data_IF_072835583348
#
_entry.id   IF_072835583348
#
_cell.length_a   1.000
_cell.length_b   1.000
_cell.length_c   1.000
_cell.angle_alpha   90.00
_cell.angle_beta   90.00
_cell.angle_gamma   90.00
#
_symmetry.space_group_name_H-M   'P 1'
#
loop_
_entity.id
_entity.type
_entity.pdbx_description
1 polymer ?
#
# COMPACT_ATOMS: atom_id res chain seq x y z
N UNK A 1 35.00 -61.81 58.63
CA UNK A 1 35.73 -60.95 59.51
C UNK A 1 35.15 -59.66 58.29
N UNK A 2 33.11 -59.69 58.61
CA UNK A 2 32.94 -57.88 59.98
C UNK A 2 32.74 -57.06 59.15
N UNK A 3 31.56 -56.63 58.96
CA UNK A 3 30.55 -55.94 59.44
C UNK A 3 30.64 -54.30 59.02
N UNK A 4 29.48 -53.51 58.77
CA UNK A 4 28.93 -52.53 58.28
C UNK A 4 28.75 -51.68 59.64
N UNK A 5 29.06 -50.57 59.26
CA UNK A 5 27.98 -49.76 60.35
C UNK A 5 28.45 -48.07 60.21
N UNK A 6 27.61 -47.22 59.53
CA UNK A 6 26.34 -46.30 60.44
C UNK A 6 26.96 -45.40 61.38
N UNK A 7 26.64 -43.96 61.02
CA UNK A 7 27.12 -43.02 61.78
C UNK A 7 26.76 -41.55 61.39
N UNK A 8 25.51 -40.80 61.56
CA UNK A 8 24.93 -39.76 61.73
C UNK A 8 23.99 -39.68 63.23
N UNK A 9 24.31 -38.81 63.86
CA UNK A 9 23.59 -37.14 63.44
C UNK A 9 24.43 -36.31 64.45
N UNK A 10 23.98 -34.96 64.55
CA UNK A 10 23.07 -34.11 66.06
C UNK A 10 23.58 -32.32 64.99
N UNK A 11 23.03 -31.23 65.33
CA UNK A 11 21.58 -30.92 65.05
C UNK A 11 21.99 -29.64 65.98
N UNK A 12 20.77 -28.43 65.42
CA UNK A 12 20.67 -27.30 65.92
C UNK A 12 21.14 -25.66 65.55
N UNK A 13 20.48 -24.68 65.58
CA UNK A 13 19.18 -24.41 65.51
C UNK A 13 19.18 -22.93 65.13
N UNK A 14 17.84 -22.34 64.72
CA UNK A 14 17.43 -21.14 64.42
C UNK A 14 17.23 -20.17 63.47
N UNK A 15 15.83 -20.08 63.09
CA UNK A 15 15.19 -19.01 62.54
C UNK A 15 15.65 -17.22 62.33
N UNK A 16 15.79 -16.67 61.72
CA UNK A 16 15.19 -15.03 61.33
C UNK A 16 15.06 -14.57 60.15
N UNK A 17 13.53 -14.56 60.05
CA UNK A 17 13.12 -13.55 58.69
C UNK A 17 13.41 -12.65 59.07
N UNK A 18 14.03 -11.77 57.75
CA UNK A 18 14.22 -10.24 57.55
C UNK A 18 12.93 -9.92 56.06
N UNK A 19 12.21 -9.46 56.27
CA UNK A 19 11.36 -7.87 55.76
C UNK A 19 11.88 -7.53 54.26
N UNK A 20 10.75 -7.62 53.31
CA UNK A 20 11.52 -7.06 51.47
C UNK A 20 10.82 -5.58 51.88
N UNK A 21 11.96 -4.55 51.30
CA UNK A 21 11.89 -3.30 50.73
C UNK A 21 10.16 -3.13 50.26
N UNK A 22 9.88 -1.81 49.78
CA UNK A 22 8.99 -1.01 49.48
C UNK A 22 8.99 -0.99 48.06
N UNK A 23 7.41 -1.39 47.44
CA UNK A 23 7.46 -0.66 45.90
C UNK A 23 7.15 0.80 46.25
N UNK A 24 7.27 1.32 44.41
CA UNK A 24 6.81 2.36 44.41
C UNK A 24 5.67 3.14 44.41
N UNK A 25 5.25 4.04 45.00
CA UNK A 25 4.13 4.63 44.75
C UNK A 25 3.30 5.46 43.80
N UNK A 26 2.26 5.54 43.44
CA UNK A 26 1.47 6.48 42.53
C UNK A 26 1.14 7.45 43.13
N UNK A 27 1.65 8.81 41.98
CA UNK A 27 1.00 9.68 41.91
C UNK A 27 0.30 9.96 41.33
N UNK A 28 -0.72 10.22 41.65
CA UNK A 28 -1.57 11.49 40.34
C UNK A 28 -1.48 12.74 40.42
N UNK A 29 -1.48 13.68 39.55
CA UNK A 29 -1.93 14.66 39.57
C UNK A 29 -3.04 15.44 38.48
N UNK A 30 -4.42 15.95 39.69
CA UNK A 30 -4.67 16.74 38.90
C UNK A 30 -4.85 17.89 37.71
N UNK A 31 -6.26 18.25 37.16
CA UNK A 31 -6.09 19.61 37.46
C UNK A 31 -5.15 21.03 36.20
N UNK A 32 -5.70 20.23 34.43
CA UNK A 32 -6.14 21.49 33.70
C UNK A 32 -5.04 22.66 33.59
N UNK A 33 -4.36 22.63 32.73
CA UNK A 33 -3.99 23.93 31.90
C UNK A 33 -4.61 24.32 30.86
N UNK A 34 -5.46 24.60 30.01
CA UNK A 34 -6.20 24.88 28.92
C UNK A 34 -4.93 25.86 28.21
N UNK A 35 -4.17 24.35 27.28
CA UNK A 35 -4.16 24.99 25.88
C UNK A 35 -4.26 24.61 24.50
N UNK A 36 -5.05 25.92 23.56
CA UNK A 36 -5.88 25.99 22.78
C UNK A 36 -4.82 24.85 21.89
N UNK A 37 -5.62 23.84 21.34
CA UNK A 37 -4.63 23.48 19.92
C UNK A 37 -4.46 24.42 19.11
N UNK A 38 -3.30 24.75 18.54
CA UNK A 38 -3.19 25.29 17.44
C UNK A 38 -3.82 24.47 16.00
N UNK A 39 -4.80 24.86 15.36
CA UNK A 39 -5.71 24.48 14.36
C UNK A 39 -4.31 23.94 13.05
N UNK A 40 -3.71 22.80 13.19
CA UNK A 40 -3.00 21.85 12.21
C UNK A 40 -3.76 21.47 11.30
N UNK A 41 -4.47 22.00 10.30
CA UNK A 41 -5.06 21.39 8.81
C UNK A 41 -4.72 20.30 8.34
N UNK A 42 -5.12 19.02 8.49
CA UNK A 42 -4.80 17.93 8.12
C UNK A 42 -4.50 18.06 6.51
N UNK A 43 -3.59 17.15 6.56
CA UNK A 43 -3.44 16.85 4.92
C UNK A 43 -4.49 16.23 4.40
N UNK A 44 -5.21 16.77 3.18
CA UNK A 44 -6.01 15.84 2.50
C UNK A 44 -7.58 16.97 2.98
N UNK A 45 -8.07 18.00 2.17
CA UNK A 45 -9.32 18.52 1.44
C UNK A 45 -9.40 19.35 0.37
N UNK A 46 -9.68 18.56 -1.04
CA UNK A 46 -9.48 19.55 -2.05
C UNK A 46 -10.95 20.16 -2.00
N UNK A 47 -10.68 21.47 -2.25
CA UNK A 47 -11.69 22.49 -2.36
C UNK A 47 -12.49 22.22 -4.01
N UNK A 48 -13.71 22.16 -4.10
CA UNK A 48 -14.99 22.08 -5.13
C UNK A 48 -14.68 23.72 -6.07
N UNK A 49 -13.76 23.73 -6.95
CA UNK A 49 -13.60 24.51 -7.79
C UNK A 49 -14.44 24.63 -9.21
N UNK A 50 -15.70 24.43 -9.06
CA UNK A 50 -16.68 24.54 -10.58
C UNK A 50 -17.26 26.05 -10.78
N UNK A 51 -16.35 26.06 -12.11
CA UNK A 51 -16.95 27.66 -13.03
C UNK A 51 -17.41 27.13 -13.54
N UNK A 52 -18.97 28.20 -13.76
CA UNK A 52 -19.50 28.50 -15.58
C UNK A 52 -20.89 27.73 -15.65
N UNK A 53 -21.78 28.60 -15.41
CA UNK A 53 -22.77 28.06 -16.27
C UNK A 53 -23.26 29.05 -17.06
N UNK A 54 -22.86 29.40 -18.28
CA UNK A 54 -23.99 29.96 -20.01
C UNK A 54 -24.30 29.36 -20.29
N UNK A 55 -25.98 29.24 -20.00
CA UNK A 55 -26.87 28.84 -20.61
C UNK A 55 -28.03 30.18 -21.23
N UNK A 56 -27.63 30.41 -22.58
CA UNK A 56 -29.08 31.20 -22.97
C UNK A 56 -29.73 30.61 -23.80
N UNK A 57 -31.26 31.05 -23.79
CA UNK A 57 -32.31 30.77 -24.05
C UNK A 57 -32.23 30.32 -25.93
N UNK A 58 -32.99 29.38 -26.39
CA UNK A 58 -34.24 30.02 -27.48
C UNK A 58 -34.88 28.70 -28.44
N UNK A 59 -36.14 28.47 -28.00
CA UNK A 59 -36.87 27.98 -29.05
C UNK A 59 -37.04 27.15 -30.21
N UNK A 60 -38.14 25.94 -29.70
CA UNK A 60 -38.79 25.63 -30.98
C UNK A 60 -39.09 25.98 -32.02
N UNK A 61 -39.55 24.57 -32.34
CA UNK A 61 -39.97 23.97 -33.26
C UNK A 61 -39.93 24.22 -35.33
N UNK A 62 -40.44 22.94 -35.90
CA UNK A 62 -40.94 23.45 -37.42
C UNK A 62 -40.76 21.85 -38.35
N UNK A 63 -41.69 21.00 -39.03
CA UNK A 63 -41.93 21.08 -39.91
C UNK A 63 -41.78 19.50 -40.93
N UNK A 64 -42.68 18.66 -40.92
CA UNK A 64 -43.02 17.86 -41.91
C UNK A 64 -42.23 16.90 -42.53
N UNK A 65 -42.36 15.37 -42.49
CA UNK A 65 -42.47 14.52 -43.85
C UNK A 65 -42.29 14.83 -44.93
N UNK A 66 -41.63 13.40 -45.52
CA UNK A 66 -42.43 12.60 -46.36
C UNK A 66 -41.40 11.38 -46.76
N UNK A 67 -41.43 10.69 -47.43
CA UNK A 67 -41.44 9.13 -47.78
C UNK A 67 -40.35 9.37 -48.90
N UNK A 68 -39.58 7.95 -48.48
CA UNK A 68 -38.61 7.22 -49.72
C UNK A 68 -38.24 6.09 -49.59
N UNK A 69 -39.04 4.67 -50.23
CA UNK A 69 -38.62 3.41 -49.76
C UNK A 69 -37.28 3.24 -50.60
N UNK A 70 -36.50 2.95 -50.31
CA UNK A 70 -35.06 2.26 -50.91
C UNK A 70 -34.67 1.26 -49.94
N UNK A 71 -35.25 -0.25 -51.04
CA UNK A 71 -34.68 -1.76 -50.19
C UNK A 71 -33.08 -1.33 -51.01
N UNK A 72 -32.25 -0.86 -49.96
CA UNK A 72 -31.05 -1.44 -50.12
C UNK A 72 -30.22 -2.54 -49.18
N UNK A 73 -29.56 -3.48 -49.99
CA UNK A 73 -29.39 -4.65 -49.03
C UNK A 73 -27.97 -4.24 -48.17
N UNK A 74 -28.44 -3.66 -46.83
CA UNK A 74 -27.44 -3.44 -45.59
C UNK A 74 -26.66 -5.08 -45.57
N UNK A 75 -25.88 -5.58 -45.92
CA UNK A 75 -25.11 -6.50 -45.69
C UNK A 75 -24.42 -6.26 -43.92
N UNK A 76 -25.46 -6.02 -43.21
CA UNK A 76 -24.74 -6.17 -41.75
C UNK A 76 -23.42 -6.65 -41.76
N UNK A 77 -22.10 -5.97 -41.87
CA UNK A 77 -20.93 -5.88 -41.71
C UNK A 77 -20.80 -6.48 -40.00
N UNK A 78 -20.74 -7.38 -39.16
CA UNK A 78 -20.86 -7.29 -38.00
C UNK A 78 -20.15 -6.12 -37.15
N UNK A 79 -20.74 -5.24 -36.67
CA UNK A 79 -19.94 -4.40 -35.47
C UNK A 79 -18.82 -5.06 -34.58
N UNK A 80 -17.63 -4.92 -35.45
CA UNK A 80 -16.83 -5.31 -34.87
C UNK A 80 -16.82 -4.49 -33.74
N UNK A 81 -17.17 -4.97 -32.21
CA UNK A 81 -17.09 -3.85 -30.82
C UNK A 81 -15.67 -3.54 -30.49
N UNK A 82 -15.70 -2.73 -30.89
CA UNK A 82 -13.77 -2.63 -29.86
C UNK A 82 -13.47 -2.75 -28.95
N UNK A 83 -12.66 -3.87 -28.25
CA UNK A 83 -12.65 -4.39 -27.24
C UNK A 83 -11.75 -3.52 -26.65
N UNK A 84 -12.30 -2.51 -25.42
CA UNK A 84 -11.10 -1.27 -24.91
C UNK A 84 -10.15 -2.28 -24.28
N UNK A 85 -8.53 -1.40 -24.70
CA UNK A 85 -7.73 -1.58 -24.78
C UNK A 85 -6.88 -2.34 -23.38
N UNK A 86 -7.96 -1.54 -22.23
CA UNK A 86 -7.99 -2.44 -21.23
C UNK A 86 -9.28 -2.29 -20.45
N UNK A 87 -9.80 -3.42 -20.50
CA UNK A 87 -11.03 -3.62 -20.18
C UNK A 87 -11.07 -3.41 -18.51
N UNK A 88 -12.08 -2.90 -17.81
CA UNK A 88 -12.34 -2.25 -16.73
C UNK A 88 -12.84 -3.36 -16.14
N UNK A 89 -13.32 -4.23 -16.65
CA UNK A 89 -13.69 -5.49 -15.96
C UNK A 89 -12.72 -6.88 -16.19
N UNK A 90 -11.73 -7.59 -16.08
CA UNK A 90 -10.82 -8.10 -16.16
C UNK A 90 -11.66 -9.59 -16.50
N UNK A 91 -11.27 -10.27 -17.59
CA UNK A 91 -12.04 -11.26 -18.23
C UNK A 91 -11.88 -12.37 -16.96
N UNK A 92 -12.77 -13.44 -17.07
CA UNK A 92 -12.64 -14.65 -16.04
C UNK A 92 -12.70 -15.63 -17.09
N UNK A 93 -11.85 -16.93 -16.89
CA UNK A 93 -10.42 -16.75 -16.33
C UNK A 93 -9.76 -16.23 -16.02
N UNK A 94 -8.98 -15.62 -15.13
CA UNK A 94 -7.48 -15.69 -15.44
C UNK A 94 -6.49 -16.35 -15.59
N UNK A 95 -6.01 -15.98 -16.87
CA UNK A 95 -4.78 -17.43 -16.50
C UNK A 95 -3.09 -16.90 -16.90
N UNK A 96 -2.17 -17.90 -16.32
CA UNK A 96 -0.94 -17.58 -15.74
C UNK A 96 -0.08 -18.69 -16.16
N UNK A 97 0.98 -18.58 -16.49
CA UNK A 97 2.12 -19.57 -16.45
C UNK A 97 3.48 -19.23 -15.20
N UNK A 98 3.74 -20.17 -14.78
CA UNK A 98 4.94 -20.27 -14.03
C UNK A 98 5.96 -18.70 -14.42
N UNK A 99 6.49 -18.87 -15.48
CA UNK A 99 7.33 -17.53 -16.21
C UNK A 99 6.50 -16.26 -15.98
N UNK A 100 5.19 -16.04 -15.64
CA UNK A 100 4.41 -14.75 -15.06
C UNK A 100 4.88 -14.67 -13.50
N UNK A 101 5.41 -15.34 -13.17
CA UNK A 101 5.77 -15.26 -11.47
C UNK A 101 7.01 -14.49 -11.53
N UNK A 102 7.59 -13.93 -10.62
CA UNK A 102 9.03 -13.23 -10.20
C UNK A 102 8.90 -13.91 -8.89
N UNK A 103 10.10 -14.79 -8.93
CA UNK A 103 10.21 -15.42 -6.70
C UNK A 103 11.81 -14.37 -7.14
N UNK A 104 11.11 -13.49 -6.13
CA UNK A 104 12.35 -12.55 -5.78
C UNK A 104 12.19 -12.23 -3.95
N UNK A 105 13.54 -12.20 -3.48
CA UNK A 105 14.24 -11.64 -1.94
C UNK A 105 14.69 -10.06 -2.53
N UNK A 106 13.72 -9.01 -2.77
CA UNK A 106 14.19 -8.12 -3.42
C UNK A 106 14.76 -6.91 -1.46
N UNK A 107 15.52 -6.34 -1.76
CA UNK A 107 15.33 -5.41 -0.58
C UNK A 107 14.18 -4.31 -1.54
N UNK A 108 13.24 -4.30 -0.12
CA UNK A 108 11.98 -3.58 -0.03
C UNK A 108 12.46 -1.77 0.70
N UNK A 109 12.00 -1.20 0.13
CA UNK A 109 11.62 0.30 0.67
C UNK A 109 10.05 0.81 1.19
N UNK A 110 9.81 1.25 2.06
CA UNK A 110 8.51 2.46 2.33
C UNK A 110 8.88 3.36 3.23
N UNK A 111 8.27 4.50 3.07
CA UNK A 111 8.11 5.69 3.39
C UNK A 111 6.76 6.20 3.99
N UNK A 112 6.59 6.02 5.62
CA UNK A 112 5.36 5.76 6.18
C UNK A 112 5.10 6.63 7.61
N UNK A 113 4.47 7.39 7.85
CA UNK A 113 3.17 7.82 8.70
C UNK A 113 3.54 7.12 9.78
N UNK A 114 4.03 7.37 11.40
CA UNK A 114 4.13 6.76 12.20
C UNK A 114 3.20 7.84 13.41
N UNK A 115 2.06 8.73 12.79
CA UNK A 115 2.02 9.03 14.25
C UNK A 115 -0.02 9.67 13.32
N UNK A 116 -0.80 9.55 14.08
CA UNK A 116 -2.40 9.88 13.28
C UNK A 116 -3.19 8.59 13.52
N UNK A 117 -4.10 8.89 13.30
CA UNK A 117 -5.04 7.79 13.36
C UNK A 117 -4.96 6.45 11.94
N UNK A 118 -4.31 6.82 11.13
CA UNK A 118 -3.89 5.85 10.32
C UNK A 118 -2.95 5.04 9.99
N UNK A 119 -2.20 5.76 10.78
CA UNK A 119 -0.55 5.41 11.24
C UNK A 119 -0.64 3.59 11.06
N UNK A 120 -0.19 2.93 10.41
CA UNK A 120 0.10 1.40 10.25
C UNK A 120 1.45 0.97 10.55
N UNK A 121 1.72 0.10 11.48
CA UNK A 121 3.62 -0.66 11.39
C UNK A 121 3.90 -0.56 10.19
N UNK A 122 5.19 -0.66 10.12
CA UNK A 122 6.03 -0.78 8.63
C UNK A 122 5.63 -2.51 7.83
N UNK A 123 5.09 -3.19 8.82
CA UNK A 123 4.88 -4.59 8.77
C UNK A 123 3.66 -5.45 9.08
N UNK A 124 2.55 -3.91 8.91
CA UNK A 124 1.18 -4.17 9.03
C UNK A 124 0.81 -3.86 7.35
N UNK A 125 -0.88 -4.40 6.98
CA UNK A 125 -1.06 -4.51 5.97
C UNK A 125 -2.56 -3.43 5.77
N UNK A 126 -2.82 -2.81 5.20
CA UNK A 126 -4.16 -1.91 5.50
C UNK A 126 -5.27 -2.44 4.99
N UNK A 127 -6.39 -2.63 5.56
CA UNK A 127 -7.35 -3.14 5.46
C UNK A 127 -8.61 -2.40 5.13
N UNK A 128 -8.05 -0.79 5.30
CA UNK A 128 -9.47 0.09 5.23
C UNK A 128 -9.19 0.27 3.55
N UNK A 129 -10.15 0.29 2.59
CA UNK A 129 -10.61 0.68 1.16
C UNK A 129 -11.43 0.83 0.43
N UNK A 130 -11.25 0.65 -0.47
CA UNK A 130 -10.26 1.32 -1.72
C UNK A 130 -10.20 2.65 -1.37
N UNK A 131 -8.92 3.39 -1.16
CA UNK A 131 -7.71 4.37 -1.34
C UNK A 131 -8.37 5.52 -2.73
N UNK A 132 -8.63 6.59 -2.62
CA UNK A 132 -8.94 7.51 -3.86
C UNK A 132 -7.38 7.38 -4.92
N UNK A 133 -6.45 7.64 -4.31
CA UNK A 133 -4.54 7.73 -4.58
C UNK A 133 -4.64 6.33 -4.85
N UNK A 134 -4.59 5.28 -4.57
CA UNK A 134 -3.87 3.80 -4.59
C UNK A 134 -4.25 3.42 -5.93
N UNK A 135 -4.08 2.45 -7.02
CA UNK A 135 -3.68 2.13 -7.91
C UNK A 135 -4.46 1.16 -8.40
N UNK A 136 -3.13 0.35 -7.45
CA UNK A 136 -3.15 -1.89 -7.39
C UNK A 136 -4.18 -1.88 -6.13
N UNK A 137 -5.06 -1.03 -5.91
CA UNK A 137 -5.89 -1.45 -4.41
C UNK A 137 -7.15 -2.68 -4.61
N UNK A 138 -6.89 -3.55 -3.85
CA UNK A 138 -7.74 -4.58 -4.28
C UNK A 138 -9.02 -4.82 -3.36
N UNK A 139 -8.65 -3.91 -2.25
CA UNK A 139 -10.54 -3.46 -1.61
C UNK A 139 -11.47 -3.30 -2.49
N UNK A 140 -12.47 -4.42 -2.59
CA UNK A 140 -13.87 -4.13 -3.22
C UNK A 140 -14.89 -2.64 -2.59
N UNK A 141 -15.68 -2.43 -3.58
CA UNK A 141 -16.75 -1.36 -2.91
C UNK A 141 -17.88 -0.92 -2.44
N UNK A 142 -18.36 -0.89 -1.74
CA UNK A 142 -17.75 0.63 -0.98
C UNK A 142 -16.93 0.49 -0.15
N UNK A 143 -16.00 2.25 -0.39
CA UNK A 143 -15.05 2.18 0.57
C UNK A 143 -15.18 2.02 1.84
N UNK A 144 -14.77 1.27 3.12
CA UNK A 144 -14.56 0.63 4.25
C UNK A 144 -13.78 -0.22 4.41
N UNK A 145 -13.66 -1.16 5.68
CA UNK A 145 -12.66 -2.18 6.26
C UNK A 145 -13.64 -2.90 6.07
N UNK A 146 -12.42 -4.19 5.04
CA UNK A 146 -12.24 -5.33 4.56
C UNK A 146 -11.42 -6.48 4.77
N UNK A 147 -11.76 -7.40 5.14
CA UNK A 147 -10.84 -8.12 5.84
C UNK A 147 -10.46 -9.41 5.04
N UNK A 148 -9.68 -10.12 4.74
CA UNK A 148 -9.15 -10.80 3.54
C UNK A 148 -8.29 -10.16 2.51
N UNK A 149 -8.54 -8.46 2.77
CA UNK A 149 -7.95 -7.68 1.28
C UNK A 149 -7.15 -6.51 1.67
N UNK A 150 -5.94 -6.73 3.37
CA UNK A 150 -5.04 -6.09 3.60
C UNK A 150 -4.11 -5.90 2.02
N UNK A 151 -3.57 -5.07 2.12
CA UNK A 151 -2.78 -4.50 1.01
C UNK A 151 -1.74 -3.56 1.50
N UNK A 152 -0.22 -3.85 0.89
CA UNK A 152 1.08 -3.05 1.73
C UNK A 152 1.50 -2.67 0.08
N UNK A 153 2.52 -1.23 0.78
CA UNK A 153 3.31 -1.19 -1.05
C UNK A 153 4.10 -0.75 -0.39
N UNK A 154 4.72 -1.03 -1.49
CA UNK A 154 6.74 -0.60 -1.14
C UNK A 154 7.26 -0.75 -2.67
N UNK A 155 9.03 0.04 -2.77
CA UNK A 155 9.67 0.29 -3.90
C UNK A 155 10.57 -0.38 -4.11
N UNK A 156 11.12 -0.90 -5.07
CA UNK A 156 12.43 -1.44 -4.90
C UNK A 156 13.76 -0.87 -4.52
N UNK A 157 13.73 0.84 -4.62
CA UNK A 157 14.62 1.50 -4.23
C UNK A 157 14.63 2.62 -3.81
N UNK A 158 15.27 3.32 -2.96
CA UNK A 158 14.34 4.73 -2.11
C UNK A 158 14.27 6.20 -2.82
N UNK A 159 15.01 5.85 -3.99
CA UNK A 159 14.81 7.09 -5.03
C UNK A 159 13.17 7.29 -5.53
N UNK A 160 12.71 5.96 -5.88
CA UNK A 160 10.98 5.64 -5.90
C UNK A 160 10.25 5.79 -4.86
N UNK A 161 10.79 5.69 -3.84
CA UNK A 161 10.19 5.21 -2.72
C UNK A 161 9.57 7.13 -2.76
N UNK A 162 10.50 7.68 -2.38
CA UNK A 162 10.59 9.23 -2.35
C UNK A 162 9.53 10.00 -3.19
N UNK A 163 9.77 9.44 -4.72
CA UNK A 163 9.00 10.06 -5.37
C UNK A 163 7.55 9.67 -5.77
N UNK A 164 6.97 8.56 -5.27
CA UNK A 164 5.86 8.08 -4.92
C UNK A 164 5.31 8.84 -3.95
N UNK A 165 5.61 9.03 -2.30
CA UNK A 165 5.33 9.25 -1.28
C UNK A 165 5.25 10.63 -1.49
N UNK A 166 6.25 11.68 -1.82
CA UNK A 166 6.24 13.37 -2.33
C UNK A 166 5.39 13.71 -3.92
N UNK A 167 4.97 12.91 -4.17
CA UNK A 167 4.64 13.05 -5.82
C UNK A 167 4.01 14.38 -6.05
N UNK A 168 2.77 14.59 -4.77
CA UNK A 168 1.84 16.19 -5.20
C UNK A 168 2.64 17.47 -4.71
N UNK A 169 4.27 17.55 -3.73
CA UNK A 169 4.33 18.79 -3.51
C UNK A 169 5.71 18.58 -3.99
N UNK A 170 6.70 17.22 -4.35
CA UNK A 170 8.03 17.58 -5.16
C UNK A 170 8.86 18.11 -4.50
N UNK A 171 8.53 18.14 -2.87
CA UNK A 171 9.28 18.72 -1.29
C UNK A 171 8.95 17.56 -0.54
N UNK A 172 10.15 17.35 -0.11
CA UNK A 172 10.31 16.70 0.50
C UNK A 172 10.90 17.46 2.09
N UNK A 173 10.39 17.50 3.61
CA UNK A 173 10.32 17.86 4.72
C UNK A 173 10.93 17.06 5.73
N UNK A 174 12.30 17.64 6.24
CA UNK A 174 12.42 17.01 7.26
C UNK A 174 11.58 16.87 8.63
N UNK A 175 11.32 15.51 9.38
CA UNK A 175 10.53 15.52 10.10
C UNK A 175 10.94 14.18 10.58
N UNK A 176 10.24 14.48 12.45
CA UNK A 176 9.89 12.97 13.30
C UNK A 176 8.50 12.47 12.68
N UNK A 177 7.58 13.18 12.14
CA UNK A 177 6.63 12.26 11.91
C UNK A 177 6.17 11.21 10.58
N UNK A 178 7.53 10.92 9.86
CA UNK A 178 7.71 10.15 9.00
C UNK A 178 8.72 8.74 8.83
N UNK A 179 8.61 8.10 8.84
CA UNK A 179 9.86 7.20 9.20
C UNK A 179 10.19 6.81 7.84
N UNK A 180 11.40 6.19 7.43
CA UNK A 180 12.33 5.57 6.54
C UNK A 180 12.74 3.86 7.03
N UNK A 181 11.69 3.11 6.15
CA UNK A 181 11.90 1.83 6.39
C UNK A 181 12.36 1.04 5.18
N UNK A 182 13.28 -0.17 5.29
CA UNK A 182 14.07 -1.05 4.39
C UNK A 182 13.74 -2.24 5.07
N UNK A 183 13.57 -3.66 4.28
CA UNK A 183 13.40 -5.24 4.90
C UNK A 183 13.82 -5.23 3.67
N UNK A 184 14.58 -6.79 4.04
CA UNK A 184 14.10 -7.92 2.78
C UNK A 184 13.47 -9.05 3.29
N UNK A 185 12.42 -9.50 2.38
CA UNK A 185 12.06 -10.96 2.89
C UNK A 185 12.80 -12.15 3.44
N UNK A 186 11.60 -12.86 4.36
CA UNK A 186 12.61 -14.30 4.71
C UNK A 186 12.68 -15.01 4.21
N UNK A 187 11.58 -15.45 2.80
CA UNK A 187 11.46 -16.02 1.93
C UNK A 187 10.98 -15.69 0.62
N UNK A 188 11.42 -15.88 -0.70
CA UNK A 188 10.75 -15.58 -1.73
C UNK A 188 9.90 -15.42 -2.29
N UNK A 189 9.49 -13.94 -2.81
CA UNK A 189 7.82 -13.43 -2.80
C UNK A 189 7.42 -14.04 -4.30
N UNK A 190 6.47 -14.62 -4.47
CA UNK A 190 5.56 -14.82 -5.32
C UNK A 190 4.77 -13.67 -5.92
N UNK A 191 5.30 -12.90 -6.70
CA UNK A 191 4.86 -11.72 -7.42
C UNK A 191 4.90 -11.79 -9.13
N UNK A 192 3.24 -11.82 -9.39
CA UNK A 192 2.72 -11.58 -10.99
C UNK A 192 3.95 -10.10 -11.32
N UNK A 193 4.11 -10.38 -12.62
CA UNK A 193 4.66 -9.27 -12.99
C UNK A 193 4.07 -8.70 -14.45
N UNK A 194 3.76 -7.39 -14.27
CA UNK A 194 2.64 -6.88 -15.17
C UNK A 194 3.19 -5.76 -15.70
N UNK A 195 5.06 -6.06 -15.95
CA UNK A 195 5.38 -5.70 -16.49
C UNK A 195 5.86 -6.19 -18.02
N UNK A 196 5.44 -7.63 -17.93
CA UNK A 196 5.66 -8.68 -19.04
C UNK A 196 4.34 -8.58 -19.65
N UNK A 197 4.19 -9.78 -20.71
CA UNK A 197 3.36 -9.62 -21.24
C UNK A 197 2.40 -10.78 -20.26
N UNK A 198 2.00 -10.75 -19.48
CA UNK A 198 0.54 -11.40 -18.75
C UNK A 198 -0.56 -11.04 -19.06
N UNK A 199 -0.28 -9.16 -18.77
CA UNK A 199 -1.44 -8.49 -19.07
C UNK A 199 -1.55 -8.70 -20.61
N UNK A 200 -1.05 -8.65 -21.48
CA UNK A 200 -1.57 -9.27 -23.25
C UNK A 200 -2.61 -10.35 -22.64
N UNK A 201 -1.77 -11.19 -22.80
CA UNK A 201 -2.43 -12.83 -22.84
C UNK A 201 -3.53 -12.95 -21.74
N UNK A 202 -3.84 -12.01 -21.01
CA UNK A 202 -5.50 -11.42 -20.29
C UNK A 202 -5.98 -10.51 -20.81
N UNK A 203 -5.79 -10.33 -22.00
CA UNK A 203 -6.83 -9.31 -22.71
C UNK A 203 -6.79 -7.72 -22.40
N UNK A 204 -5.77 -7.54 -22.07
CA UNK A 204 -4.80 -6.15 -21.38
C UNK A 204 -4.35 -5.60 -22.29
N UNK A 205 -3.19 -4.21 -21.99
CA UNK A 205 -2.14 -4.30 -22.43
C UNK A 205 -0.84 -3.48 -21.82
N UNK A 206 0.47 -3.70 -22.05
CA UNK A 206 1.03 -3.15 -21.15
C UNK A 206 0.89 -1.71 -20.66
N UNK A 207 -0.07 -0.94 -20.92
CA UNK A 207 -0.42 0.36 -20.54
C UNK A 207 -1.69 -0.03 -19.00
N UNK A 208 -1.89 -0.62 -18.93
CA UNK A 208 -2.92 -1.50 -17.76
C UNK A 208 -1.62 -0.52 -16.36
N UNK A 209 -0.89 -0.58 -16.58
CA UNK A 209 -0.12 -0.39 -14.95
C UNK A 209 -0.19 1.34 -14.98
N UNK A 210 -0.76 1.70 -15.62
CA UNK A 210 -0.96 3.49 -15.99
C UNK A 210 -2.45 3.46 -16.45
N UNK A 211 -3.36 2.70 -16.32
CA UNK A 211 -4.64 2.82 -17.00
C UNK A 211 -5.53 3.37 -15.39
N UNK A 212 -6.72 3.57 -15.74
CA UNK A 212 -7.23 4.46 -15.03
C UNK A 212 -7.98 3.49 -13.75
N UNK A 213 -7.13 4.32 -12.11
CA UNK A 213 -7.14 3.80 -10.80
C UNK A 213 -8.64 2.64 -10.58
N UNK A 214 -9.73 3.25 -11.47
CA UNK A 214 -11.05 2.24 -11.14
C UNK A 214 -10.73 0.88 -12.09
N UNK A 215 -9.63 0.44 -13.06
CA UNK A 215 -9.34 -0.01 -14.17
C UNK A 215 -8.67 -1.40 -13.17
N UNK A 216 -7.33 -0.72 -12.99
CA UNK A 216 -6.14 -1.38 -11.79
C UNK A 216 -6.48 -1.80 -10.70
N UNK A 217 -7.56 -1.28 -9.68
CA UNK A 217 -8.16 -2.25 -8.56
C UNK A 217 -9.07 -2.88 -9.04
N UNK A 218 -9.85 -3.09 -9.93
CA UNK A 218 -10.89 -4.73 -10.29
C UNK A 218 -9.74 -5.25 -10.97
N UNK A 219 -8.95 -5.12 -11.65
CA UNK A 219 -7.61 -6.46 -12.07
C UNK A 219 -7.14 -6.82 -10.54
N UNK A 220 -6.36 -5.35 -9.56
CA UNK A 220 -5.81 -6.09 -8.58
C UNK A 220 -6.70 -6.97 -7.40
N UNK A 221 -8.06 -6.74 -7.48
CA UNK A 221 -8.79 -7.38 -6.52
C UNK A 221 -9.37 -8.70 -7.43
N UNK A 222 -8.93 -9.05 -9.04
CA UNK A 222 -9.61 -9.81 -9.82
C UNK A 222 -8.60 -10.95 -9.38
N UNK A 223 -6.96 -10.71 -9.30
CA UNK A 223 -5.62 -11.41 -9.14
C UNK A 223 -6.01 -11.81 -7.92
N UNK A 224 -6.08 -11.24 -6.90
CA UNK A 224 -5.97 -11.43 -5.43
C UNK A 224 -7.11 -12.71 -5.35
N UNK A 225 -7.97 -12.41 -5.74
CA UNK A 225 -9.77 -13.71 -5.81
C UNK A 225 -9.42 -14.85 -6.32
N UNK A 226 -8.59 -14.49 -7.73
CA UNK A 226 -8.31 -15.80 -7.96
C UNK A 226 -7.37 -16.91 -7.75
N UNK A 227 -6.11 -16.15 -7.01
CA UNK A 227 -4.77 -17.36 -6.76
C UNK A 227 -4.00 -16.71 -5.70
N UNK A 228 -4.40 -17.97 -4.79
CA UNK A 228 -4.30 -17.97 -2.99
C UNK A 228 -2.41 -18.00 -3.18
N UNK A 229 -2.14 -18.05 -3.76
CA UNK A 229 -0.68 -18.45 -3.97
C UNK A 229 0.63 -17.50 -4.08
N UNK A 230 -0.34 -16.19 -4.71
CA UNK A 230 0.47 -15.23 -5.19
C UNK A 230 0.64 -14.26 -4.06
N UNK A 231 1.46 -13.47 -3.75
CA UNK A 231 2.27 -12.77 -2.50
C UNK A 231 2.10 -11.28 -3.56
N UNK A 232 1.78 -10.78 -4.30
CA UNK A 232 1.37 -9.61 -4.95
C UNK A 232 1.74 -9.39 -6.06
N UNK A 233 1.92 -7.98 -6.94
CA UNK A 233 2.31 -7.44 -7.68
C UNK A 233 3.24 -6.97 -7.79
N UNK A 234 4.17 -7.09 -8.95
CA UNK A 234 5.06 -6.18 -9.27
C UNK A 234 4.83 -5.50 -10.47
N UNK A 235 4.60 -4.06 -10.27
CA UNK A 235 4.70 -2.70 -11.39
C UNK A 235 5.08 -2.16 -11.75
N UNK A 236 5.64 -0.94 -12.74
CA UNK A 236 6.01 -0.15 -12.89
C UNK A 236 5.68 1.36 -11.99
N UNK A 237 6.39 1.98 -11.55
CA UNK A 237 5.95 3.43 -10.74
C UNK A 237 5.72 4.34 -11.98
N UNK A 238 4.63 4.85 -11.80
CA UNK A 238 3.73 5.56 -12.65
C UNK A 238 4.57 7.88 -12.95
N UNK A 239 5.87 7.09 -11.95
CA UNK A 239 6.53 8.45 -11.50
C UNK A 239 7.95 8.38 -11.93
N UNK A 240 8.68 7.56 -11.97
CA UNK A 240 9.60 6.64 -12.13
C UNK A 240 10.20 5.67 -13.61
N UNK A 241 9.39 4.84 -13.68
CA UNK A 241 8.88 3.78 -14.66
C UNK A 241 9.87 2.74 -13.82
N UNK A 242 10.51 2.61 -12.81
CA UNK A 242 10.95 1.75 -12.05
C UNK A 242 10.24 0.88 -11.24
N UNK A 243 10.18 -0.44 -11.03
CA UNK A 243 9.27 -1.40 -10.18
C UNK A 243 9.45 -0.98 -8.71
N UNK A 244 8.17 -1.02 -9.08
CA UNK A 244 7.18 -1.09 -7.24
C UNK A 244 6.29 -2.37 -7.01
N UNK A 245 6.34 -2.57 -5.80
CA UNK A 245 5.37 -3.83 -5.47
C UNK A 245 3.67 -3.59 -4.86
N UNK A 246 3.34 -4.09 -4.70
CA UNK A 246 2.06 -4.08 -4.13
C UNK A 246 1.81 -5.54 -3.62
N UNK A 247 2.11 -5.81 -2.12
CA UNK A 247 1.92 -6.99 -1.72
C UNK A 247 0.46 -6.87 -0.73
N UNK A 248 0.01 -8.16 -0.89
CA UNK A 248 -1.27 -8.91 -0.50
C UNK A 248 -0.76 -9.61 0.91
N UNK A 249 -2.03 -9.35 2.40
CA UNK A 249 -1.53 -10.00 3.33
C UNK A 249 -1.29 -11.22 3.49
N UNK A 250 -1.52 -12.00 2.07
CA UNK A 250 -0.97 -13.38 2.22
C UNK A 250 0.83 -13.47 2.27
N UNK A 251 1.54 -12.65 2.12
CA UNK A 251 3.31 -11.95 1.49
C UNK A 251 3.41 -11.68 3.49
N UNK A 252 2.30 -12.01 4.74
CA UNK A 252 2.75 -11.52 5.68
C UNK A 252 3.64 -11.70 6.32
N UNK A 253 3.64 -13.58 6.23
CA UNK A 253 4.75 -14.72 6.35
C UNK A 253 6.13 -14.60 6.14
N UNK A 254 6.03 -13.08 4.69
CA UNK A 254 7.67 -13.08 4.28
C UNK A 254 8.42 -11.95 4.86
N UNK A 255 7.39 -11.08 5.95
CA UNK A 255 8.12 -9.98 6.46
C UNK A 255 9.07 -10.80 7.62
N UNK A 256 9.99 -10.35 8.26
CA UNK A 256 10.89 -10.60 8.94
C UNK A 256 10.81 -9.77 10.10
N UNK A 257 10.98 -10.42 11.62
CA UNK A 257 10.85 -10.14 12.68
C UNK A 257 10.92 -8.82 12.84
N UNK A 258 12.08 -7.79 12.37
CA UNK A 258 12.66 -6.82 12.60
C UNK A 258 12.73 -6.37 11.25
N UNK A 259 12.80 -5.07 10.76
CA UNK A 259 13.52 -4.50 9.64
C UNK A 259 14.72 -4.51 9.69
N UNK A 260 15.67 -4.63 8.19
CA UNK A 260 16.90 -4.39 8.00
C UNK A 260 17.32 -2.80 8.65
N UNK A 261 16.40 -1.72 8.44
CA UNK A 261 16.90 -0.23 8.73
C UNK A 261 14.79 -0.02 8.96
N UNK A 262 14.84 1.07 9.56
CA UNK A 262 13.92 1.57 10.18
C UNK A 262 14.47 3.09 11.29
N UNK A 263 14.17 4.28 10.95
CA UNK A 263 14.49 5.48 11.36
C UNK A 263 13.52 6.46 10.83
N UNK A 264 13.21 7.33 11.89
CA UNK A 264 12.54 8.90 11.31
C UNK A 264 13.30 9.45 10.69
N UNK A 265 12.59 10.53 9.26
CA UNK A 265 13.00 10.95 8.45
C UNK A 265 14.09 12.27 8.96
N UNK A 266 14.47 13.09 9.86
CA UNK A 266 14.21 13.74 10.51
C UNK A 266 16.22 13.23 11.40
N UNK A 267 16.52 12.37 11.48
CA UNK A 267 17.93 11.48 11.55
C UNK A 267 18.86 12.02 10.52
N UNK A 268 19.82 12.60 10.88
CA UNK A 268 21.16 13.09 10.17
C UNK A 268 21.45 12.48 9.23
N UNK A 269 21.74 11.08 9.29
CA UNK A 269 22.31 9.86 8.27
C UNK A 269 21.33 9.44 7.39
N UNK A 270 20.28 9.90 8.00
CA UNK A 270 18.90 9.26 7.01
C UNK A 270 18.27 10.52 6.15
N UNK A 271 18.76 11.35 6.53
CA UNK A 271 18.52 12.95 5.99
C UNK A 271 19.16 12.94 4.44
N UNK A 272 20.76 12.87 4.72
CA UNK A 272 21.85 12.46 3.64
C UNK A 272 20.73 11.44 2.72
N UNK A 273 20.73 10.24 3.22
CA UNK A 273 20.18 9.15 2.18
C UNK A 273 19.06 9.68 1.73
N UNK A 274 17.72 10.19 1.76
CA UNK A 274 16.83 10.93 1.51
C UNK A 274 17.01 12.09 0.49
N UNK A 275 17.66 13.28 0.99
CA UNK A 275 18.25 14.00 0.03
C UNK A 275 19.40 13.86 -1.16
N UNK A 276 19.62 12.85 -1.07
CA UNK A 276 20.34 12.26 -2.47
C UNK A 276 19.20 11.77 -3.24
N UNK A 277 18.45 10.70 -2.44
CA UNK A 277 17.42 9.96 -3.53
C UNK A 277 16.36 10.86 -4.11
N UNK A 278 16.13 12.43 -2.99
CA UNK A 278 14.68 12.84 -4.05
C UNK A 278 15.62 13.96 -5.04
N UNK A 279 16.93 14.55 -4.78
CA UNK A 279 18.19 15.07 -5.90
C UNK A 279 18.13 13.99 -7.41
N UNK A 280 17.99 12.67 -6.79
CA UNK A 280 17.75 11.54 -7.92
C UNK A 280 16.65 11.36 -8.92
N UNK A 281 15.44 11.96 -7.97
CA UNK A 281 14.38 12.43 -9.37
C UNK A 281 14.04 13.73 -9.19
N UNK A 282 14.94 14.62 -9.15
CA UNK A 282 14.69 16.06 -9.08
C UNK A 282 13.49 16.70 -7.75
N UNK A 283 13.87 16.13 -6.83
CA UNK A 283 12.82 16.86 -6.10
C UNK A 283 13.63 17.56 -5.08
N UNK A 284 12.90 19.06 -4.01
CA UNK A 284 13.76 19.42 -3.42
C UNK A 284 13.40 18.74 -1.74
N UNK A 285 14.73 18.93 -1.29
CA UNK A 285 14.43 19.02 0.51
C UNK A 285 14.80 20.71 1.10
N UNK A 286 13.65 20.44 2.21
CA UNK A 286 13.67 21.50 3.30
C UNK A 286 13.72 21.03 4.86
#
# INVERSE_FOLDING_TARGET
>A
MGTATHGAPNSGLADSRRPAPPGPRRDHPGASRRCEPARHRGFHDDGAGGVGRCDAHRLRAGGRQRRGSGRDGRRTRPLVTERPKNPVTPPRPLIRDDRDLLLAQPTLWRIHGTFGPHALAWNEFRTFGPLSTARFDPHPQPRGEHDGYGVSYAALDLPTAVAEVFQHTRVVESTPAVTVTSWSPVRPLRLLDLTGDWALRNGASHSLQAAPRRTCRNWSRTILETWQDVDGLQSASTMTGRPIVTLYERAADSYPHQPAFSRPLNTTAVWVLVADAAAAVGYRTI
#
